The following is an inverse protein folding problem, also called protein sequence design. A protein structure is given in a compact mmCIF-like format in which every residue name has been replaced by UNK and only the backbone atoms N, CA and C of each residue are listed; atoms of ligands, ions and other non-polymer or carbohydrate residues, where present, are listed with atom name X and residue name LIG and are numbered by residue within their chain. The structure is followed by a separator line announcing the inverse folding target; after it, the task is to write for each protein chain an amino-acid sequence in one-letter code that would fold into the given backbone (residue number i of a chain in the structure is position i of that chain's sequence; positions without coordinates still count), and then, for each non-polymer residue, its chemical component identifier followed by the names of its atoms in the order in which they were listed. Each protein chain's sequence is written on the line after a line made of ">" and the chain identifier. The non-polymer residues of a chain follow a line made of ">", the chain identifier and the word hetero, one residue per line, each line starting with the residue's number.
data_IF_012725093534
#
_entry.id   IF_012725093534
#
_cell.length_a   1.000
_cell.length_b   1.000
_cell.length_c   1.000
_cell.angle_alpha   90.00
_cell.angle_beta   90.00
_cell.angle_gamma   90.00
#
_symmetry.space_group_name_H-M   'P 1'
#
loop_
_entity.id
_entity.type
_entity.pdbx_description
1 polymer ?
#
# COMPACT_ATOMS: atom_id res chain seq x y z
N UNK A 1 -4.99 5.97 -1.15
CA UNK A 1 -5.61 5.33 -1.15
C UNK A 1 -5.18 4.46 -2.55
N UNK A 2 -4.24 3.45 -2.55
CA UNK A 2 -4.07 3.21 -4.36
C UNK A 2 -4.40 1.62 -4.27
N UNK A 3 -5.77 1.34 -3.85
CA UNK A 3 -6.39 -0.22 -3.90
C UNK A 3 -5.92 -0.99 -4.39
N UNK A 4 -6.25 -0.94 -6.20
CA UNK A 4 -5.99 -1.85 -7.25
C UNK A 4 -4.46 -2.07 -7.20
N UNK A 5 -3.78 -1.08 -7.06
CA UNK A 5 -2.07 -1.57 -7.40
C UNK A 5 -1.81 -2.02 -6.17
N UNK A 6 -1.63 -1.98 -4.76
CA UNK A 6 -1.43 -2.67 -3.75
C UNK A 6 -1.68 -4.08 -4.11
N UNK A 7 -3.31 -4.29 -4.41
CA UNK A 7 -3.88 -5.99 -4.30
C UNK A 7 -2.74 -6.32 -5.89
N UNK A 8 -2.42 -5.51 -6.95
CA UNK A 8 -1.98 -6.46 -8.06
C UNK A 8 -0.37 -6.20 -7.70
N UNK A 9 -0.07 -5.49 -7.40
CA UNK A 9 1.59 -5.20 -7.24
C UNK A 9 2.12 -6.20 -5.91
N UNK A 10 0.72 -6.90 -5.22
CA UNK A 10 0.87 -8.19 -4.55
C UNK A 10 0.80 -9.22 -5.03
N UNK A 11 0.16 -9.24 -5.72
CA UNK A 11 -0.34 -10.58 -6.70
C UNK A 11 1.50 -10.56 -7.57
N UNK A 12 1.29 -10.03 -8.24
CA UNK A 12 2.59 -9.72 -9.26
C UNK A 12 4.20 -10.19 -8.29
N UNK A 13 4.42 -9.83 -7.12
CA UNK A 13 5.69 -10.03 -6.30
C UNK A 13 5.68 -11.69 -6.09
N UNK A 14 4.59 -12.22 -6.07
CA UNK A 14 5.14 -13.72 -6.08
C UNK A 14 5.52 -13.87 -4.50
N UNK A 15 5.47 -13.26 -3.89
CA UNK A 15 5.64 -12.99 -2.46
C UNK A 15 5.00 -14.03 -1.59
N UNK A 16 3.84 -14.10 -2.08
CA UNK A 16 3.10 -14.85 -1.52
C UNK A 16 2.15 -15.81 -2.75
N UNK A 17 2.62 -16.73 -3.17
CA UNK A 17 1.99 -17.76 -4.15
C UNK A 17 1.01 -18.95 -4.14
N UNK A 18 1.29 -19.10 -3.07
CA UNK A 18 0.01 -19.87 -2.18
C UNK A 18 -1.75 -19.19 -2.15
N UNK A 19 -1.67 -18.02 -2.13
CA UNK A 19 -2.78 -16.96 -1.56
C UNK A 19 -3.63 -16.54 -3.08
N UNK A 20 -4.44 -16.68 -3.43
CA UNK A 20 -5.60 -15.97 -3.91
C UNK A 20 -5.97 -14.70 -3.23
N UNK A 21 -4.99 -14.12 -3.26
CA UNK A 21 -5.22 -12.47 -2.79
C UNK A 21 -6.05 -11.67 -3.60
N UNK A 22 -6.96 -12.29 -4.65
CA UNK A 22 -8.28 -11.85 -4.93
C UNK A 22 -9.75 -12.12 -4.12
N UNK A 23 -9.64 -13.49 -3.39
CA UNK A 23 -10.23 -13.61 -2.78
C UNK A 23 -10.60 -13.59 -1.04
N UNK A 24 -11.61 -13.22 -0.89
CA UNK A 24 -12.34 -13.13 0.83
C UNK A 24 -11.41 -12.26 1.51
N UNK A 25 -11.25 -12.70 2.62
CA UNK A 25 -10.58 -11.43 3.57
C UNK A 25 -9.06 -11.20 3.42
N UNK A 26 -8.40 -11.93 2.82
CA UNK A 26 -6.80 -11.52 2.83
C UNK A 26 -6.58 -10.68 1.73
N UNK A 27 -7.46 -10.14 0.85
CA UNK A 27 -7.30 -8.76 -0.06
C UNK A 27 -7.75 -8.01 0.93
N UNK A 28 -8.71 -8.02 1.79
CA UNK A 28 -9.55 -7.00 2.72
C UNK A 28 -8.17 -6.83 3.93
N UNK A 29 -7.25 -7.78 4.37
CA UNK A 29 -6.67 -7.64 5.18
C UNK A 29 -5.06 -6.50 5.00
N UNK A 30 -4.96 -7.06 3.43
CA UNK A 30 -3.70 -6.03 2.49
C UNK A 30 -4.14 -4.69 2.48
N UNK A 31 -5.96 -4.61 2.36
CA UNK A 31 -6.28 -2.83 2.41
C UNK A 31 -6.04 -2.68 3.74
N UNK A 32 -6.10 -3.27 5.04
CA UNK A 32 -6.62 -2.47 6.07
C UNK A 32 -5.26 -1.52 6.36
N UNK A 33 -4.48 -0.82 5.91
CA UNK A 33 -4.21 0.19 6.09
C UNK A 33 -4.49 1.65 5.92
N UNK A 34 -5.22 1.66 4.43
CA UNK A 34 -6.18 2.29 3.93
C UNK A 34 -7.07 2.40 4.53
N UNK A 35 -7.86 1.32 4.98
CA UNK A 35 -9.34 0.84 5.76
C UNK A 35 -9.06 1.99 7.26
N UNK A 36 -8.03 1.64 7.61
CA UNK A 36 -7.73 2.56 8.79
C UNK A 36 -6.79 4.13 8.90
N UNK A 37 -6.54 4.52 8.05
CA UNK A 37 -5.44 5.62 7.47
C UNK A 37 -4.33 5.98 8.17
N UNK A 38 -3.81 4.69 8.32
CA UNK A 38 -2.54 3.67 9.78
C UNK A 38 -1.34 4.24 8.77
N UNK A 39 -1.14 4.93 7.77
CA UNK A 39 0.38 5.12 6.57
C UNK A 39 1.44 5.21 7.48
N UNK A 40 0.82 6.55 8.10
CA UNK A 40 1.87 7.59 8.96
C UNK A 40 2.38 6.67 10.13
N UNK A 41 1.59 5.81 10.96
CA UNK A 41 2.10 4.57 11.82
C UNK A 41 2.49 3.49 11.00
N UNK A 42 2.36 3.59 10.22
CA UNK A 42 2.77 1.90 9.43
C UNK A 42 4.31 1.60 9.16
N UNK A 43 4.70 2.91 8.26
CA UNK A 43 6.07 3.49 8.15
C UNK A 43 7.37 3.29 9.45
N UNK A 44 6.77 3.62 10.57
CA UNK A 44 7.69 3.60 11.35
C UNK A 44 7.80 2.36 12.45
N UNK A 45 6.39 1.17 11.83
CA UNK A 45 6.30 0.49 12.99
C UNK A 45 5.98 -1.25 11.89
N UNK A 46 5.46 -0.84 11.02
CA UNK A 46 5.24 -1.87 10.35
C UNK A 46 6.30 -3.15 9.95
N UNK A 47 7.36 -2.52 10.18
CA UNK A 47 8.48 -3.49 9.72
C UNK A 47 9.10 -4.53 10.81
N UNK A 48 7.95 -4.24 11.83
CA UNK A 48 8.45 -5.78 13.07
C UNK A 48 6.86 -6.50 12.88
N UNK A 49 6.26 -6.56 12.07
CA UNK A 49 5.23 -7.35 11.66
C UNK A 49 6.27 -8.52 10.64
N UNK A 50 7.01 -8.33 10.39
CA UNK A 50 7.55 -9.31 9.53
C UNK A 50 7.92 -10.91 10.58
N UNK A 51 6.92 -11.99 9.88
CA UNK A 51 7.58 -13.34 10.57
C UNK A 51 5.80 -13.45 11.93
N UNK A 52 5.35 -12.34 11.56
CA UNK A 52 4.30 -12.45 13.10
C UNK A 52 3.07 -13.04 12.39
N UNK A 53 2.87 -14.09 11.32
CA UNK A 53 1.80 -14.35 10.91
C UNK A 53 1.18 -14.22 9.02
N UNK A 54 0.49 -14.31 8.43
CA UNK A 54 -0.02 -14.47 7.58
C UNK A 54 -0.76 -13.12 7.35
N UNK A 55 -1.36 -12.43 7.97
CA UNK A 55 -2.44 -11.35 8.17
C UNK A 55 -1.51 -10.18 8.39
N UNK A 56 -0.84 -10.63 9.27
CA UNK A 56 0.58 -9.26 9.59
C UNK A 56 1.66 -8.89 8.24
N UNK A 57 1.66 -9.98 7.41
CA UNK A 57 2.72 -10.03 6.27
C UNK A 57 1.94 -9.34 5.13
N UNK A 58 1.14 -10.11 5.04
CA UNK A 58 -0.23 -8.69 3.80
C UNK A 58 -0.26 -7.44 4.07
N UNK A 59 -0.38 -6.81 5.82
CA UNK A 59 -0.44 -5.50 6.31
C UNK A 59 1.08 -4.81 5.44
N UNK A 60 2.19 -6.02 6.50
CA UNK A 60 3.08 -5.37 5.75
C UNK A 60 4.16 -4.89 4.56
N UNK A 61 3.28 -5.91 3.66
CA UNK A 61 3.69 -5.80 1.81
C UNK A 61 2.62 -4.72 1.73
N UNK A 62 1.41 -4.31 2.12
CA UNK A 62 0.74 -3.02 1.38
C UNK A 62 2.06 -1.77 2.17
N UNK A 63 2.19 -1.79 3.32
CA UNK A 63 3.28 -0.64 3.67
C UNK A 63 4.20 -0.17 2.94
N UNK A 64 4.79 -1.41 2.21
CA UNK A 64 5.81 -1.46 1.75
C UNK A 64 6.16 -0.82 0.19
N UNK A 65 5.13 -1.41 -0.36
CA UNK A 65 4.21 -1.00 -1.97
C UNK A 65 4.32 0.70 -1.77
N UNK A 66 3.48 1.29 -0.33
CA UNK A 66 3.13 2.25 -0.18
C UNK A 66 4.42 3.24 0.08
N UNK A 67 5.33 2.94 0.62
CA UNK A 67 6.54 3.45 0.70
C UNK A 67 7.20 3.66 -0.49
N UNK A 68 7.49 2.39 -1.32
CA UNK A 68 8.04 2.58 -2.58
C UNK A 68 7.72 4.05 -3.16
N UNK A 69 5.88 4.26 -3.53
CA UNK A 69 5.52 5.18 -3.79
C UNK A 69 5.68 6.62 -3.52
N UNK A 70 5.87 7.00 -2.24
CA UNK A 70 5.92 7.49 -1.40
C UNK A 70 7.68 7.90 -1.05
N UNK A 71 8.57 7.35 -0.57
CA UNK A 71 9.99 7.41 -0.89
C UNK A 71 11.06 7.34 -1.78
N UNK A 72 10.31 5.77 -2.53
CA UNK A 72 11.00 5.53 -4.12
C UNK A 72 11.72 4.13 -3.83
N UNK A 73 11.84 3.74 -4.75
CA UNK A 73 12.22 1.93 -4.80
C UNK A 73 13.37 1.62 -4.03
N UNK A 74 14.32 2.54 -3.47
CA UNK A 74 15.45 2.38 -3.05
C UNK A 74 15.35 3.10 -1.27
N UNK A 75 15.01 2.26 -0.16
CA UNK A 75 14.89 2.86 0.50
C UNK A 75 16.06 3.54 1.84
N UNK A 76 15.94 4.80 2.05
CA UNK A 76 17.31 5.94 2.64
C UNK A 76 16.69 6.32 3.93
N UNK A 77 15.66 5.47 4.66
CA UNK A 77 15.24 6.07 6.08
C UNK A 77 13.81 7.02 5.53
N UNK A 78 13.22 7.54 6.77
CA UNK A 78 12.04 8.66 7.06
C UNK A 78 12.66 9.84 6.02
N UNK A 79 13.88 10.11 6.00
CA UNK A 79 14.29 11.69 5.80
C UNK A 79 13.26 12.81 4.84
N UNK A 80 12.68 12.36 3.82
CA UNK A 80 12.38 13.05 2.62
C UNK A 80 11.27 11.65 1.97
N UNK A 81 10.04 12.25 1.58
CA UNK A 81 9.16 11.74 0.93
C UNK A 81 9.14 12.26 -0.59
N UNK A 82 10.06 11.58 -1.66
CA UNK A 82 10.69 11.89 -2.91
C UNK A 82 10.57 10.62 -3.94
N UNK A 83 9.39 9.50 -3.59
CA UNK A 83 9.08 8.66 -4.63
C UNK A 83 7.97 8.64 -5.93
N UNK A 84 7.65 7.95 -6.44
CA UNK A 84 7.16 8.22 -7.96
C UNK A 84 6.02 9.44 -7.34
N UNK A 85 4.96 9.41 -6.98
CA UNK A 85 4.15 10.30 -6.33
C UNK A 85 4.73 11.41 -6.40
N UNK A 86 5.64 11.97 -5.57
CA UNK A 86 5.92 13.50 -5.34
C UNK A 86 6.55 14.17 -6.51
N UNK A 87 7.00 13.00 -7.60
CA UNK A 87 7.64 13.39 -8.83
C UNK A 87 6.62 14.15 -9.51
N UNK A 88 5.57 13.21 -10.06
CA UNK A 88 4.15 13.72 -10.46
C UNK A 88 3.33 14.81 -10.00
N UNK A 89 3.38 14.85 -9.17
CA UNK A 89 2.38 15.87 -8.52
C UNK A 89 2.06 16.95 -9.15
N UNK A 90 3.28 17.72 -9.87
CA UNK A 90 3.59 18.68 -11.01
C UNK A 90 2.51 18.78 -11.80
N UNK A 91 2.37 17.79 -12.33
CA UNK A 91 1.58 17.57 -13.56
C UNK A 91 -0.33 18.05 -13.36
N UNK A 92 -0.79 17.72 -12.06
CA UNK A 92 -2.05 18.03 -11.56
C UNK A 92 -1.81 19.50 -10.64
N UNK A 93 -1.04 19.73 -9.49
CA UNK A 93 -0.96 20.94 -8.90
C UNK A 93 -1.42 22.08 -9.13
N UNK A 94 -1.36 22.61 -10.44
CA UNK A 94 -1.75 23.64 -10.74
C UNK A 94 -3.17 24.00 -11.01
N UNK A 95 -3.89 22.99 -11.28
CA UNK A 95 -5.81 22.73 -11.28
C UNK A 95 -6.38 22.73 -10.00
N UNK A 96 -5.52 22.91 -9.05
CA UNK A 96 -6.19 22.33 -7.62
C UNK A 96 -7.45 23.14 -7.38
N UNK A 97 -7.26 24.61 -7.55
CA UNK A 97 -8.42 25.75 -7.38
C UNK A 97 -9.72 25.29 -8.54
N UNK A 98 -9.23 24.81 -9.79
CA UNK A 98 -10.12 24.60 -10.82
C UNK A 98 -11.16 23.43 -10.70
N UNK A 99 -9.91 22.37 -9.43
CA UNK A 99 -10.71 21.20 -9.43
C UNK A 99 -12.01 21.64 -8.71
N UNK A 100 -11.78 22.19 -7.63
CA UNK A 100 -12.48 22.12 -6.08
C UNK A 100 -13.55 23.36 -6.55
N UNK A 101 -13.33 24.53 -7.29
CA UNK A 101 -14.09 25.47 -8.12
C UNK A 101 -14.98 24.20 -9.06
N UNK A 102 -14.94 23.70 -9.68
CA UNK A 102 -16.04 23.03 -10.87
C UNK A 102 -16.76 22.05 -9.76
N UNK A 103 -16.05 21.53 -8.43
CA UNK A 103 -16.90 20.72 -7.73
C UNK A 103 -18.18 21.34 -7.00
N UNK A 104 -17.92 22.54 -6.48
CA UNK A 104 -18.34 23.21 -6.18
C UNK A 104 -19.81 23.84 -6.70
N UNK A 105 -19.32 24.40 -8.00
CA UNK A 105 -20.24 25.00 -9.02
C UNK A 105 -21.32 23.97 -9.42
N UNK A 106 -21.24 22.52 -9.40
CA UNK A 106 -21.84 21.04 -9.82
C UNK A 106 -22.79 20.76 -8.65
N UNK A 107 -22.59 21.54 -7.40
CA UNK A 107 -22.94 20.61 -5.91
C UNK A 107 -22.50 19.66 -5.71
N UNK A 108 -21.86 18.96 -6.28
CA UNK A 108 -21.19 17.66 -6.09
C UNK A 108 -20.18 18.19 -5.02
N UNK A 109 -19.85 19.22 -4.05
CA UNK A 109 -19.06 19.69 -2.76
C UNK A 109 -19.97 20.78 -2.23
N UNK A 110 -20.31 20.90 -0.89
CA UNK A 110 -20.84 22.05 -0.41
C UNK A 110 -19.61 23.23 -0.23
N UNK A 111 -20.31 24.35 -0.41
CA UNK A 111 -18.93 25.52 -1.13
C UNK A 111 -18.73 25.91 0.85
N UNK A 112 -17.52 26.39 1.25
CA UNK A 112 -16.59 26.29 2.19
C UNK A 112 -16.38 25.53 3.11
N UNK A 113 -16.55 24.06 2.15
CA UNK A 113 -15.77 22.91 3.80
C UNK A 113 -14.14 22.89 3.59
N UNK A 114 -13.90 22.64 4.23
CA UNK A 114 -12.28 22.36 4.42
C UNK A 114 -11.96 21.68 3.19
N UNK A 115 -10.80 22.26 2.17
CA UNK A 115 -9.87 21.09 1.02
C UNK A 115 -8.81 20.84 2.00
N UNK A 116 -8.70 19.45 1.20
CA UNK A 116 -6.95 18.91 1.30
C UNK A 116 -6.19 20.15 0.71
N UNK A 117 -4.75 19.83 1.31
CA UNK A 117 -3.46 20.77 1.12
C UNK A 117 -3.33 20.45 -0.04
N UNK A 118 -3.11 21.27 -0.90
CA UNK A 118 -2.55 21.49 -2.44
C UNK A 118 -1.79 19.73 -2.96
N UNK A 119 -0.65 20.08 -2.09
CA UNK A 119 0.43 18.85 -1.62
C UNK A 119 -0.39 17.42 -1.51
N UNK A 120 -1.59 17.27 -0.50
CA UNK A 120 -1.85 16.27 -0.26
C UNK A 120 -3.24 15.39 -1.71
N UNK A 121 -3.79 16.49 -1.96
CA UNK A 121 -5.32 16.34 -3.05
C UNK A 121 -3.69 16.14 -4.29
N UNK A 122 -3.19 16.70 -4.72
CA UNK A 122 -2.00 16.37 -5.96
C UNK A 122 -1.52 15.14 -6.07
N UNK A 123 -0.93 14.60 -4.61
CA UNK A 123 -0.34 12.98 -4.37
C UNK A 123 -1.25 12.23 -4.82
N UNK A 124 -2.14 12.67 -4.39
CA UNK A 124 -3.78 11.49 -4.54
C UNK A 124 -4.22 11.09 -5.43
N UNK A 125 -4.39 12.36 -6.22
CA UNK A 125 -4.98 12.17 -7.86
C UNK A 125 -3.59 11.30 -8.23
N UNK A 126 -2.34 11.67 -8.11
CA UNK A 126 -1.50 10.77 -8.83
C UNK A 126 -1.41 9.14 -8.70
N UNK A 127 -1.43 9.33 -7.18
CA UNK A 127 -1.28 7.53 -6.77
C UNK A 127 -2.07 6.48 -7.17
N UNK A 128 -3.53 7.63 -7.58
CA UNK A 128 -5.02 7.09 -7.97
C UNK A 128 -4.81 6.78 -9.52
N UNK A 129 -3.79 7.23 -10.08
CA UNK A 129 -4.19 7.46 -11.49
C UNK A 129 -3.50 5.62 -11.99
N UNK A 130 -2.70 5.27 -10.94
CA UNK A 130 -2.38 3.63 -11.58
C UNK A 130 -3.41 2.64 -11.24
N UNK A 131 -4.36 2.82 -10.46
CA UNK A 131 -5.52 2.31 -10.04
C UNK A 131 -6.10 2.62 -11.20
N UNK A 132 -6.54 3.64 -12.01
CA UNK A 132 -7.54 3.77 -13.36
C UNK A 132 -6.57 2.74 -14.57
N UNK A 133 -5.20 3.59 -14.76
CA UNK A 133 -4.87 2.28 -15.38
C UNK A 133 -4.69 1.06 -15.81
N UNK A 134 -4.69 0.59 -14.17
CA UNK A 134 -4.81 -0.89 -13.94
C UNK A 134 -6.29 -1.11 -14.31
N UNK A 135 -7.19 -0.37 -14.22
CA UNK A 135 -8.82 -0.68 -14.49
C UNK A 135 -9.31 -0.53 -16.26
N UNK A 136 -8.53 0.34 -16.39
CA UNK A 136 -8.65 0.55 -18.20
C UNK A 136 -7.47 -0.44 -18.64
N UNK A 137 -6.87 -1.23 -18.39
CA UNK A 137 -6.08 -2.16 -18.78
C UNK A 137 -6.19 -3.62 -18.66
N UNK A 138 -6.71 -3.85 -17.64
CA UNK A 138 -6.73 -4.88 -16.98
C UNK A 138 -8.27 -5.56 -16.77
N UNK A 139 -8.43 -6.98 -17.21
CA UNK A 139 -10.35 -7.86 -16.99
C UNK A 139 -9.76 -7.58 -14.88
N UNK A 140 -10.51 -6.99 -13.98
CA UNK A 140 -10.08 -7.08 -13.03
C UNK A 140 -11.47 -7.34 -12.18
N UNK A 141 -12.63 -7.98 -12.91
CA UNK A 141 -13.67 -8.03 -12.68
C UNK A 141 -14.04 -8.84 -11.54
N UNK A 142 -13.05 -9.99 -11.75
CA UNK A 142 -13.48 -11.24 -10.41
C UNK A 142 -12.36 -10.39 -8.97
N UNK A 143 -11.46 -10.03 -9.01
CA UNK A 143 -11.31 -9.41 -8.44
C UNK A 143 -11.84 -8.28 -7.58
N UNK A 144 -12.52 -7.29 -8.32
CA UNK A 144 -13.69 -6.34 -7.72
C UNK A 144 -15.05 -7.11 -7.18
N UNK A 145 -15.22 -8.32 -8.08
CA UNK A 145 -16.24 -8.73 -7.02
C UNK A 145 -16.17 -9.35 -5.67
N UNK A 146 -14.71 -9.78 -5.44
CA UNK A 146 -14.44 -10.64 -4.51
C UNK A 146 -14.13 -9.76 -3.39
N UNK A 147 -13.33 -8.80 -3.32
CA UNK A 147 -13.26 -7.71 -2.79
C UNK A 147 -14.36 -6.80 -2.03
N UNK A 148 -15.54 -6.93 -3.17
CA UNK A 148 -16.67 -6.24 -2.68
C UNK A 148 -17.69 -7.10 -1.74
N UNK A 149 -17.28 -8.41 -2.35
CA UNK A 149 -18.17 -9.31 -1.25
C UNK A 149 -17.23 -9.92 -0.16
N UNK A 150 -16.31 -9.55 -0.17
CA UNK A 150 -15.48 -9.39 1.63
C UNK A 150 -15.48 -7.99 2.23
N UNK A 151 -15.63 -7.39 1.35
CA UNK A 151 -16.07 -5.76 2.07
C UNK A 151 -17.47 -5.43 2.93
N UNK A 152 -18.45 -6.08 2.06
CA UNK A 152 -19.92 -6.59 2.57
C UNK A 152 -19.60 -7.62 3.82
N UNK A 153 -18.86 -8.49 3.89
CA UNK A 153 -18.98 -9.50 4.83
C UNK A 153 -17.91 -8.50 6.41
N UNK A 154 -17.12 -7.78 5.92
CA UNK A 154 -16.09 -7.10 7.06
C UNK A 154 -17.06 -5.73 7.34
N UNK A 155 -17.71 -5.49 6.80
CA UNK A 155 -18.90 -4.05 7.59
C UNK A 155 -20.19 -4.58 8.09
N UNK A 156 -20.28 -6.25 7.77
CA UNK A 156 -21.66 -7.10 8.50
C UNK A 156 -20.65 -7.49 10.11
N UNK A 157 -19.66 -7.30 10.29
CA UNK A 157 -18.32 -8.09 11.31
C UNK A 157 -17.26 -7.19 11.53
N UNK A 158 -17.56 -6.43 12.17
CA UNK A 158 -16.14 -5.59 12.68
C UNK A 158 -15.19 -6.52 13.41
N UNK A 159 -15.91 -7.44 14.24
CA UNK A 159 -15.19 -7.95 15.23
C UNK A 159 -13.75 -7.95 14.42
N UNK A 160 -13.58 -8.77 13.68
CA UNK A 160 -12.20 -9.30 12.74
C UNK A 160 -11.45 -7.79 12.74
N UNK A 161 -11.73 -6.73 12.03
CA UNK A 161 -10.91 -5.28 12.19
C UNK A 161 -10.26 -5.10 13.64
N UNK A 162 -11.29 -5.50 14.38
CA UNK A 162 -10.94 -5.26 15.90
C UNK A 162 -9.62 -6.29 16.54
N UNK A 163 -10.06 -7.48 16.29
CA UNK A 163 -8.74 -8.86 16.54
C UNK A 163 -7.48 -8.31 15.43
N UNK A 164 -7.58 -8.16 14.81
CA UNK A 164 -6.40 -7.76 13.76
C UNK A 164 -5.68 -6.56 14.57
N UNK A 165 -5.93 -5.47 14.43
CA UNK A 165 -5.54 -4.16 15.40
C UNK A 165 -4.73 -4.59 16.89
N UNK A 166 -6.03 -5.32 17.26
CA UNK A 166 -5.05 -5.58 18.78
C UNK A 166 -3.84 -6.82 18.32
N UNK A 167 -3.98 -7.56 17.93
CA UNK A 167 -2.75 -8.61 17.07
C UNK A 167 -1.35 -7.74 17.46
N UNK A 168 -1.63 -6.85 15.89
CA UNK A 168 -0.53 -5.82 15.34
C UNK A 168 -0.33 -4.96 15.83
N UNK A 169 -0.90 -4.53 16.58
CA UNK A 169 -0.88 -2.97 17.69
C UNK A 169 -0.93 -1.65 16.38
N UNK A 170 -1.61 -2.08 15.28
CA UNK A 170 -1.92 -1.06 14.49
C UNK A 170 -2.63 0.10 14.98
N UNK A 171 -2.20 1.66 15.59
CA UNK A 171 -2.87 2.39 15.62
C UNK A 171 -3.61 2.82 14.24
N UNK A 172 -4.81 3.32 14.36
CA UNK A 172 -5.66 3.92 13.47
C UNK A 172 -5.59 5.31 13.66
N UNK A 173 -5.44 6.04 12.55
CA UNK A 173 -5.63 7.71 12.74
C UNK A 173 -6.53 8.43 13.21
N UNK A 174 -7.71 7.36 13.26
CA UNK A 174 -9.17 7.87 13.24
C UNK A 174 -9.64 6.76 14.41
N UNK A 175 -10.92 7.09 15.00
CA UNK A 175 -12.18 6.16 15.09
C UNK A 175 -12.05 4.61 14.30
N UNK A 176 -11.76 3.56 15.34
CA UNK A 176 -11.54 2.47 14.28
C UNK A 176 -13.25 1.98 13.75
N UNK A 177 -14.51 2.35 14.61
CA UNK A 177 -15.57 2.40 13.81
C UNK A 177 -16.19 3.15 12.96
N UNK A 178 -15.06 4.54 12.29
CA UNK A 178 -16.18 5.11 11.79
C UNK A 178 -15.27 4.83 10.26
N UNK A 179 -14.30 4.64 9.84
CA UNK A 179 -13.19 4.08 8.57
C UNK A 179 -13.48 3.14 7.91
N UNK A 180 -13.73 1.69 8.34
CA UNK A 180 -13.80 0.79 7.66
C UNK A 180 -15.24 0.47 7.13
N UNK A 181 -16.04 1.28 8.12
CA UNK A 181 -17.96 1.30 7.74
C UNK A 181 -18.27 2.32 6.41
N UNK A 182 -17.18 3.32 5.95
CA UNK A 182 -17.32 4.43 4.92
C UNK A 182 -16.59 3.77 3.61
N UNK A 183 -15.60 3.38 4.38
CA UNK A 183 -14.64 2.46 2.87
C UNK A 183 -15.39 0.87 2.11
N UNK A 184 -15.72 0.61 2.93
CA UNK A 184 -16.18 -0.97 3.05
C UNK A 184 -17.52 -0.39 2.05
N UNK A 185 -18.37 0.51 2.68
CA UNK A 185 -19.64 0.88 2.20
C UNK A 185 -19.14 1.16 1.11
N UNK A 186 -18.38 2.33 0.38
CA UNK A 186 -17.58 2.32 -1.19
C UNK A 186 -17.99 1.43 -1.77
N UNK A 187 -17.14 0.69 -1.32
CA UNK A 187 -16.81 -0.47 -2.62
C UNK A 187 -17.87 -1.31 -2.42
N UNK A 188 -18.59 -1.66 -1.38
CA UNK A 188 -19.77 -2.53 -1.38
C UNK A 188 -21.10 -2.02 -2.42
N UNK A 189 -20.93 -0.62 -2.42
CA UNK A 189 -21.57 0.12 -3.95
C UNK A 189 -20.86 0.53 -5.27
N UNK A 190 -20.11 -0.31 -5.34
CA UNK A 190 -19.11 0.12 -6.41
C UNK A 190 -19.45 -1.08 -7.44
N UNK A 191 -20.30 -0.69 -8.91
CA UNK A 191 -20.44 -1.83 -9.94
C UNK A 191 -19.62 -2.63 -10.96
N UNK A 192 -18.67 -1.16 -11.07
CA UNK A 192 -17.19 -1.94 -11.94
C UNK A 192 -16.02 -1.73 -11.10
N UNK A 193 -15.21 -2.67 -11.77
CA UNK A 193 -13.56 -2.27 -11.19
C UNK A 193 -13.12 -1.14 -10.51
N UNK A 194 -13.27 -0.53 -11.98
CA UNK A 194 -12.69 1.35 -11.33
C UNK A 194 -13.52 2.00 -10.77
N UNK A 195 -14.40 1.74 -10.14
CA UNK A 195 -15.18 2.58 -9.61
C UNK A 195 -14.72 2.59 -7.97
N UNK A 196 -13.85 1.08 -7.56
CA UNK A 196 -13.26 1.19 -6.23
C UNK A 196 -12.57 2.09 -5.85
N UNK A 197 -11.54 2.76 -6.64
CA UNK A 197 -10.90 3.86 -6.38
C UNK A 197 -11.40 5.32 -6.65
N UNK A 198 -12.00 5.63 -7.40
CA UNK A 198 -13.00 6.71 -7.62
C UNK A 198 -13.85 7.03 -6.34
N UNK A 199 -14.87 5.82 -5.87
CA UNK A 199 -15.90 6.29 -4.81
C UNK A 199 -14.47 6.84 -3.64
N UNK A 200 -13.47 5.86 -3.39
CA UNK A 200 -12.44 6.32 -2.67
C UNK A 200 -11.98 7.71 -2.36
N UNK A 201 -11.72 8.49 -3.57
CA UNK A 201 -11.47 9.84 -3.77
C UNK A 201 -12.50 10.30 -3.59
N UNK A 202 -13.77 10.54 -3.78
CA UNK A 202 -14.91 10.33 -3.97
C UNK A 202 -15.19 11.47 -2.55
N UNK A 203 -15.11 10.06 -1.53
CA UNK A 203 -14.99 9.80 -0.45
C UNK A 203 -13.85 11.04 0.43
N UNK A 204 -12.44 11.02 -0.10
CA UNK A 204 -11.37 11.77 0.73
C UNK A 204 -11.61 13.26 0.55
N UNK A 205 -12.01 13.40 -1.10
CA UNK A 205 -12.07 14.95 -1.30
C UNK A 205 -13.62 15.56 -1.05
N UNK A 206 -14.40 14.77 -0.30
CA UNK A 206 -16.00 14.88 0.34
C UNK A 206 -16.43 15.55 -0.92
N UNK A 207 -16.73 14.68 -2.27
CA UNK A 207 -17.35 14.93 -3.05
C UNK A 207 -18.98 13.95 -3.12
N UNK A 208 -20.03 14.19 -3.76
CA UNK A 208 -20.98 13.80 -3.76
C UNK A 208 -20.51 12.11 -4.57
N UNK A 209 -20.90 10.89 -4.36
CA UNK A 209 -21.10 9.64 -5.33
C UNK A 209 -22.19 9.57 -6.28
N UNK A 210 -22.47 10.37 -7.01
CA UNK A 210 -22.98 10.70 -8.26
C UNK A 210 -22.05 9.53 -9.10
N UNK A 211 -22.71 9.24 -10.61
CA UNK A 211 -22.84 8.71 -11.96
C UNK A 211 -21.94 9.90 -12.47
N UNK A 212 -21.71 11.27 -12.40
CA UNK A 212 -21.15 12.22 -13.10
C UNK A 212 -19.80 13.03 -12.49
N UNK A 213 -19.91 12.72 -10.96
CA UNK A 213 -18.35 12.98 -9.97
C UNK A 213 -18.16 12.22 -10.70
N UNK A 214 -18.22 10.92 -10.37
CA UNK A 214 -17.45 9.76 -10.53
C UNK A 214 -16.82 9.11 -12.42
N UNK A 215 -17.63 9.84 -13.11
CA UNK A 215 -17.17 10.04 -14.20
C UNK A 215 -15.96 11.06 -14.59
N UNK A 216 -15.96 12.05 -13.63
CA UNK A 216 -15.29 13.24 -13.85
C UNK A 216 -13.93 13.20 -13.10
N UNK A 217 -14.39 12.21 -12.14
CA UNK A 217 -12.70 12.01 -11.23
C UNK A 217 -12.04 10.95 -12.29
N UNK A 218 -12.59 10.23 -12.98
CA UNK A 218 -12.49 8.92 -14.14
C UNK A 218 -11.21 10.20 -15.32
N UNK A 219 -12.22 10.90 -15.64
CA UNK A 219 -11.34 11.56 -16.87
C UNK A 219 -9.87 12.75 -16.51
N UNK A 220 -10.28 13.17 -14.98
CA UNK A 220 -8.93 13.63 -14.30
C UNK A 220 -8.04 12.19 -14.46
N UNK A 221 -8.42 11.13 -13.45
CA UNK A 221 -7.42 9.61 -13.20
C UNK A 221 -6.54 9.99 -15.37
N UNK A 222 -7.78 9.58 -16.00
CA UNK A 222 -7.13 9.01 -17.53
C UNK A 222 -6.34 10.23 -17.74
N UNK A 223 -6.93 11.37 -17.82
CA UNK A 223 -5.61 12.64 -18.14
C UNK A 223 -3.77 12.90 -17.41
N UNK A 224 -3.70 12.34 -16.00
CA UNK A 224 -2.59 12.28 -15.43
C UNK A 224 -1.49 10.98 -15.95
N UNK A 225 -2.82 9.46 -16.04
CA UNK A 225 -1.68 8.38 -16.16
C UNK A 225 -1.08 8.62 -17.71
N UNK A 226 -2.11 8.61 -18.57
CA UNK A 226 -1.88 9.22 -20.48
C UNK A 226 -0.84 10.33 -20.31
N UNK A 227 -0.45 11.56 -19.30
CA UNK A 227 0.24 12.57 -19.49
C UNK A 227 1.42 11.65 -19.15
N UNK A 228 1.57 10.79 -18.06
CA UNK A 228 2.88 9.91 -17.13
C UNK A 228 2.91 8.76 -18.06
N UNK A 229 2.24 8.26 -19.15
CA UNK A 229 2.63 7.12 -20.06
C UNK A 229 2.30 5.90 -19.53
N UNK A 230 2.34 4.74 -20.24
CA UNK A 230 2.21 3.27 -19.68
C UNK A 230 3.40 2.79 -19.32
N UNK A 231 4.61 3.35 -20.21
CA UNK A 231 5.74 2.62 -19.77
C UNK A 231 5.83 2.69 -18.36
N UNK A 232 6.01 3.99 -17.82
CA UNK A 232 6.08 4.55 -16.97
C UNK A 232 5.11 4.27 -15.51
N UNK A 233 4.10 4.01 -16.15
CA UNK A 233 2.88 3.19 -15.39
C UNK A 233 3.48 1.63 -15.12
N UNK A 234 4.10 1.18 -15.97
CA UNK A 234 4.32 -0.56 -15.57
C UNK A 234 5.66 -0.66 -14.64
N UNK A 235 6.51 0.74 -15.42
CA UNK A 235 7.73 0.57 -14.73
C UNK A 235 7.45 0.88 -12.85
N UNK A 236 6.60 1.42 -12.56
CA UNK A 236 5.86 1.89 -11.26
C UNK A 236 5.82 0.72 -10.38
N UNK A 237 4.70 -0.37 -11.20
CA UNK A 237 3.82 -1.33 -10.99
C UNK A 237 4.77 -2.32 -10.39
N UNK A 238 5.71 -2.74 -11.90
CA UNK A 238 7.22 -3.80 -11.57
C UNK A 238 8.09 -3.62 -10.20
N UNK A 239 8.44 -2.23 -10.03
CA UNK A 239 9.02 -1.38 -9.07
C UNK A 239 7.86 -1.74 -7.42
N UNK A 240 7.04 -1.42 -7.28
CA UNK A 240 6.52 -2.12 -6.09
C UNK A 240 6.62 -3.35 -5.88
N UNK A 241 5.90 -4.64 -7.29
CA UNK A 241 5.82 -5.92 -6.62
C UNK A 241 7.04 -6.39 -6.93
N UNK A 242 8.90 -6.36 -7.20
CA UNK A 242 10.01 -6.20 -6.78
C UNK A 242 10.00 -5.94 -5.35
N UNK A 243 9.89 -5.00 -4.94
CA UNK A 243 9.95 -4.19 -3.50
C UNK A 243 9.65 -5.31 -2.74
N UNK A 244 8.18 -5.77 -3.14
CA UNK A 244 7.39 -6.67 -1.86
C UNK A 244 8.21 -7.93 -2.06
N UNK A 245 8.69 -8.02 -3.04
CA UNK A 245 9.51 -9.65 -3.44
C UNK A 245 10.42 -10.05 -2.78
N UNK A 246 11.17 -8.56 -2.64
CA UNK A 246 12.35 -8.73 -1.93
C UNK A 246 12.91 -7.65 -1.77
N UNK A 247 12.38 -7.11 0.09
CA UNK A 247 12.69 -5.77 0.46
C UNK A 247 13.64 -5.28 1.25
N UNK A 248 14.43 -6.30 1.54
CA UNK A 248 15.85 -6.35 1.96
C UNK A 248 17.23 -5.85 0.92
N UNK A 249 16.64 -6.44 -0.74
CA UNK A 249 17.34 -5.93 -1.16
C UNK A 249 17.43 -4.54 -1.57
N UNK A 250 16.06 -4.06 -1.58
CA UNK A 250 15.56 -2.32 -1.67
C UNK A 250 16.28 -1.95 -0.52
N UNK A 251 16.80 -2.35 0.52
CA UNK A 251 16.99 -1.15 1.16
C UNK A 251 15.84 -1.00 2.77
N UNK A 252 15.15 -1.76 2.27
CA UNK A 252 13.79 -1.26 3.16
C UNK A 252 13.86 -2.33 4.55
N UNK A 253 13.76 -1.62 5.60
CA UNK A 253 14.23 -2.59 7.00
C UNK A 253 13.15 -3.49 6.90
N UNK A 254 13.62 -5.16 6.74
CA UNK A 254 12.93 -6.23 7.13
C UNK A 254 14.13 -6.29 8.44
N UNK A 255 13.56 -6.42 9.95
CA UNK A 255 14.37 -6.71 10.66
C UNK A 255 15.07 -5.28 11.24
N UNK A 256 14.73 -4.47 12.31
CA UNK A 256 15.82 -4.67 13.81
C UNK A 256 14.93 -4.83 15.21
N UNK A 257 14.84 -5.70 15.40
CA UNK A 257 14.91 -6.60 16.97
C UNK A 257 15.67 -5.40 17.55
N UNK A 258 14.85 -4.31 18.28
CA UNK A 258 15.30 -3.16 19.06
C UNK A 258 13.68 -2.53 20.44
N UNK A 259 13.18 -3.77 20.83
CA UNK A 259 12.90 -3.43 22.04
C UNK A 259 12.85 -4.96 23.10
N UNK A 260 14.23 -5.24 23.76
CA UNK A 260 14.54 -6.17 24.10
C UNK A 260 13.89 -7.80 24.78
N UNK A 261 14.54 -8.59 24.49
CA UNK A 261 14.75 -9.91 24.85
C UNK A 261 14.87 -11.03 24.30
N UNK A 262 15.57 -10.87 23.10
CA UNK A 262 15.80 -12.64 22.16
C UNK A 262 16.70 -12.67 21.81
N UNK A 263 17.81 -13.70 21.76
CA UNK A 263 19.23 -13.66 21.23
C UNK A 263 18.89 -13.89 19.32
N UNK A 264 20.18 -13.40 19.04
CA UNK A 264 20.22 -12.95 18.02
C UNK A 264 20.23 -14.16 16.56
N UNK A 265 20.16 -15.51 17.14
CA UNK A 265 19.87 -16.44 16.43
C UNK A 265 18.77 -16.88 15.47
N UNK A 266 17.87 -16.14 15.81
CA UNK A 266 16.53 -16.20 15.03
C UNK A 266 16.47 -15.68 13.95
N UNK A 267 17.11 -14.44 13.63
CA UNK A 267 17.05 -13.35 12.41
C UNK A 267 17.15 -14.03 11.06
N UNK A 268 17.55 -15.68 10.60
CA UNK A 268 17.81 -16.07 9.48
C UNK A 268 17.03 -16.42 8.71
N UNK A 269 15.74 -15.99 8.17
CA UNK A 269 14.88 -16.45 7.68
C UNK A 269 14.26 -15.75 6.09
N UNK A 270 15.31 -14.47 5.55
CA UNK A 270 14.81 -14.36 4.32
C UNK A 270 15.94 -14.70 3.40
N UNK A 271 16.08 -15.83 2.35
CA UNK A 271 17.19 -15.42 1.35
C UNK A 271 16.38 -16.67 0.15
N UNK A 272 15.63 -16.10 -1.13
CA UNK A 272 14.98 -16.92 -2.41
C UNK A 272 15.60 -17.98 -2.64
N UNK A 273 16.83 -18.32 -2.00
CA UNK A 273 17.44 -19.84 -2.58
C UNK A 273 17.38 -20.84 -1.86
N UNK A 274 17.22 -20.66 -0.62
CA UNK A 274 16.88 -21.86 0.38
C UNK A 274 18.77 -22.35 0.70
N UNK A 275 19.76 -21.28 0.59
CA UNK A 275 21.22 -21.36 1.40
C UNK A 275 21.52 -20.77 2.50
N UNK A 276 21.84 -21.81 3.44
CA UNK A 276 22.46 -21.07 4.68
C UNK A 276 23.31 -20.00 4.46
N UNK A 277 23.25 -18.93 5.05
CA UNK A 277 24.14 -17.66 4.99
C UNK A 277 25.61 -18.62 6.21
N UNK A 278 26.83 -18.43 5.50
CA UNK A 278 27.88 -18.95 5.95
C UNK A 278 28.30 -18.04 6.90
N UNK A 279 28.62 -18.26 8.21
CA UNK A 279 28.88 -16.66 9.01
C UNK A 279 30.29 -16.17 8.47
N UNK A 280 30.46 -14.58 8.45
CA UNK A 280 31.86 -14.23 8.44
C UNK A 280 32.48 -14.56 9.38
N UNK A 281 33.03 -15.25 9.89
CA UNK A 281 34.70 -15.10 10.54
C UNK A 281 34.36 -15.31 11.98
N UNK A 282 34.56 -16.65 12.28
CA UNK A 282 35.54 -17.31 13.40
C UNK A 282 36.66 -16.50 13.45
N UNK A 283 37.30 -16.42 14.28
CA UNK A 283 38.80 -16.48 14.49
C UNK A 283 38.91 -17.67 14.79
N UNK A 284 39.73 -18.26 14.44
CA UNK A 284 40.86 -19.30 14.62
C UNK A 284 41.69 -19.38 15.54
N UNK A 285 41.32 -20.01 17.22
CA UNK A 285 41.86 -20.15 18.30
C UNK A 285 42.15 -21.83 18.47
N UNK A 286 43.57 -21.91 17.90
CA UNK A 286 43.84 -22.74 18.51
C UNK A 286 44.93 -23.72 17.51
N UNK A 287 45.82 -23.64 17.88
CA UNK A 287 47.28 -24.31 17.30
C UNK A 287 46.95 -25.76 17.69
N UNK A 288 47.40 -27.32 17.35
CA UNK A 288 48.35 -28.12 17.68
C UNK A 288 49.89 -27.88 17.25
N UNK A 289 50.68 -27.87 18.22
CA UNK A 289 52.16 -27.49 17.72
C UNK A 289 52.59 -28.90 16.89
N UNK A 290 53.74 -28.66 15.77
CA UNK A 290 54.50 -29.67 15.81
C UNK A 290 56.23 -29.04 15.51
N UNK A 291 56.81 -29.92 16.72
CA UNK A 291 58.45 -29.85 16.06
C UNK A 291 58.48 -30.57 15.24
N UNK A 292 59.65 -29.88 14.47
CA UNK A 292 61.36 -30.33 14.29
C UNK A 292 61.94 -29.90 13.10
N UNK A 293 62.93 -29.56 13.32
CA UNK A 293 64.09 -29.34 12.58
C UNK A 293 64.39 -28.56 11.12
N UNK A 294 65.11 -27.32 10.83
CA UNK A 294 66.44 -27.10 10.84
C UNK A 294 66.59 -25.94 11.15
#
# INVERSE_FOLDING_TARGET
>A
MFVLGHLVSLHESKAFPELALHEGEHGMTAMLPDLLSCHDWGYSRAWALAGAGLEAELVLAHMLGDAVVHYGVQWRGHERKSGWAYRRMGLVTRRYDEFHAYAEERGWRPAGLPRDSRRGWAHTLVEYSIDQWLADRRDLSVMHRQVREAAEATAADLAWVHGLVEQHVITPSKPIESQPYRYCGALTRSTEPDEMHLRGLALKFQLAESPDSLRWLRGWLRAIWQEVGEEEMADVLSSLARACADPVRYGYPLEISAFTGGTADEVRRWRVDGTPVSEPGSPATGLPGRENHA
#
